data_IF_223074712655
#
_entry.id   IF_223074712655
#
_cell.length_a   1.000
_cell.length_b   1.000
_cell.length_c   1.000
_cell.angle_alpha   90.00
_cell.angle_beta   90.00
_cell.angle_gamma   90.00
#
_symmetry.space_group_name_H-M   'P 1'
#
loop_
_entity.id
_entity.type
_entity.pdbx_description
1 polymer ?
#
# COMPACT_ATOMS: atom_id res chain seq x y z
N UNK A 1 20.26 26.57 -18.13
CA UNK A 1 20.09 25.77 -16.73
C UNK A 1 21.11 24.10 -16.68
N UNK A 2 19.95 23.58 -17.31
CA UNK A 2 21.11 21.84 -17.47
C UNK A 2 22.03 21.78 -17.28
N UNK A 3 23.47 22.25 -18.16
CA UNK A 3 24.11 22.66 -18.28
C UNK A 3 24.93 23.25 -17.23
N UNK A 4 24.41 24.20 -16.48
CA UNK A 4 24.84 24.98 -15.43
C UNK A 4 24.77 23.84 -14.08
N UNK A 5 23.87 23.09 -13.99
CA UNK A 5 23.50 22.12 -12.48
C UNK A 5 24.08 20.99 -12.80
N UNK A 6 23.45 20.21 -13.89
CA UNK A 6 24.26 19.16 -14.08
C UNK A 6 25.58 18.34 -15.24
N UNK A 7 25.93 19.37 -15.43
CA UNK A 7 27.32 19.90 -16.52
C UNK A 7 26.93 19.17 -18.16
N UNK A 8 28.23 18.91 -18.56
CA UNK A 8 27.54 18.66 -20.15
C UNK A 8 27.10 17.74 -21.02
N UNK A 9 27.15 16.61 -19.92
CA UNK A 9 26.35 15.34 -20.09
C UNK A 9 25.15 14.56 -18.96
N UNK A 10 24.45 14.30 -18.43
CA UNK A 10 23.81 13.94 -17.68
C UNK A 10 22.73 12.74 -18.13
N UNK A 11 21.99 11.58 -17.26
CA UNK A 11 22.14 10.64 -17.28
C UNK A 11 19.92 10.62 -17.92
N UNK A 12 19.87 11.61 -17.05
CA UNK A 12 17.84 11.05 -17.61
C UNK A 12 17.06 12.31 -17.71
N UNK A 13 16.24 12.86 -18.56
CA UNK A 13 16.18 13.67 -19.01
C UNK A 13 13.88 13.57 -19.10
N UNK A 14 13.27 13.87 -18.34
CA UNK A 14 12.07 13.57 -18.37
C UNK A 14 10.86 14.61 -18.54
N UNK A 15 9.80 14.61 -18.95
CA UNK A 15 8.51 14.98 -18.85
C UNK A 15 7.11 14.15 -19.90
N UNK A 16 6.27 15.14 -20.25
CA UNK A 16 4.75 14.63 -20.73
C UNK A 16 5.13 14.57 -21.99
N UNK A 17 4.34 13.59 -22.64
CA UNK A 17 4.97 13.08 -24.05
C UNK A 17 4.72 14.04 -25.41
N UNK A 18 3.77 14.92 -24.77
CA UNK A 18 3.36 16.55 -25.32
C UNK A 18 4.92 17.35 -25.47
N UNK A 19 5.46 17.15 -24.53
CA UNK A 19 7.05 17.83 -24.72
C UNK A 19 8.15 17.09 -25.65
N UNK A 20 7.91 15.66 -26.01
CA UNK A 20 8.66 15.20 -27.29
C UNK A 20 9.20 16.25 -28.30
N UNK A 21 7.99 16.57 -29.19
CA UNK A 21 8.02 17.55 -30.14
C UNK A 21 7.33 18.81 -29.61
N UNK A 22 7.45 20.30 -30.03
CA UNK A 22 9.22 20.53 -30.62
C UNK A 22 10.36 20.81 -29.21
N UNK A 23 9.48 20.32 -27.83
CA UNK A 23 10.10 20.96 -27.08
C UNK A 23 11.81 20.32 -26.62
N UNK A 24 11.46 19.45 -26.40
CA UNK A 24 12.99 18.27 -26.33
C UNK A 24 13.80 17.98 -27.38
N UNK A 25 12.89 17.94 -28.59
CA UNK A 25 13.93 18.20 -30.45
C UNK A 25 14.90 19.35 -30.04
N UNK A 26 14.16 20.47 -29.63
CA UNK A 26 14.98 21.61 -29.73
C UNK A 26 15.85 21.87 -28.39
N UNK A 27 15.72 21.09 -27.10
CA UNK A 27 16.85 21.16 -26.37
C UNK A 27 17.89 20.53 -27.18
N UNK A 28 17.47 19.07 -27.40
CA UNK A 28 18.50 18.05 -27.99
C UNK A 28 19.26 18.88 -29.24
N UNK A 29 19.02 20.00 -30.20
CA UNK A 29 19.76 20.58 -30.43
C UNK A 29 20.36 21.72 -30.36
N UNK A 30 19.83 22.57 -29.45
CA UNK A 30 20.68 23.39 -29.14
C UNK A 30 21.81 23.10 -28.15
N UNK A 31 21.70 21.78 -27.21
CA UNK A 31 22.68 21.51 -26.22
C UNK A 31 23.93 20.62 -27.37
N UNK A 32 22.92 19.88 -27.98
CA UNK A 32 24.18 19.36 -28.81
C UNK A 32 25.20 20.02 -29.92
N UNK A 33 24.77 20.80 -30.25
CA UNK A 33 25.06 22.13 -31.30
C UNK A 33 25.86 23.22 -30.62
N UNK A 34 25.78 23.30 -29.23
CA UNK A 34 26.72 24.23 -28.28
C UNK A 34 27.82 23.67 -27.89
N UNK A 35 27.68 22.54 -27.27
CA UNK A 35 28.92 21.38 -27.12
C UNK A 35 29.87 20.76 -28.05
N UNK A 36 28.99 20.74 -29.00
CA UNK A 36 29.93 19.43 -30.71
C UNK A 36 30.10 18.20 -29.71
N UNK A 37 29.03 17.74 -29.24
CA UNK A 37 29.30 16.32 -29.00
C UNK A 37 27.61 15.88 -28.58
N UNK A 38 28.00 14.78 -28.58
CA UNK A 38 26.00 13.51 -28.42
C UNK A 38 26.50 11.98 -27.91
N UNK A 39 25.53 11.91 -27.13
CA UNK A 39 24.27 12.55 -26.90
C UNK A 39 24.80 13.02 -25.39
N UNK A 40 24.21 14.24 -25.39
CA UNK A 40 24.24 15.02 -24.15
C UNK A 40 23.15 14.85 -22.72
N UNK A 41 21.78 13.98 -23.55
CA UNK A 41 20.99 13.21 -22.17
C UNK A 41 21.33 11.80 -22.77
N UNK A 42 21.71 10.74 -21.91
CA UNK A 42 21.65 9.47 -21.80
C UNK A 42 19.84 8.80 -21.85
N UNK A 43 19.26 9.00 -21.44
CA UNK A 43 17.61 8.75 -21.41
C UNK A 43 16.87 9.52 -21.00
N UNK A 44 15.99 9.81 -22.40
CA UNK A 44 14.69 10.68 -22.44
C UNK A 44 13.42 9.88 -21.85
N UNK A 45 12.68 10.30 -21.22
CA UNK A 45 11.82 9.45 -20.06
C UNK A 45 10.79 10.57 -20.10
N UNK A 46 9.17 9.58 -21.58
CA UNK A 46 8.19 10.69 -21.66
C UNK A 46 7.22 9.79 -20.85
N UNK A 47 6.31 10.38 -19.97
CA UNK A 47 4.42 10.07 -19.65
C UNK A 47 3.85 10.48 -20.24
N UNK A 48 2.63 9.19 -20.36
CA UNK A 48 1.79 9.58 -20.61
C UNK A 48 1.03 10.70 -19.99
N UNK A 49 -0.23 11.42 -20.87
CA UNK A 49 -1.06 12.27 -20.03
C UNK A 49 -2.19 11.77 -18.98
N UNK A 50 -2.32 12.78 -17.96
CA UNK A 50 -2.81 12.35 -16.80
C UNK A 50 -4.48 12.83 -17.51
N UNK A 51 -5.56 12.27 -17.80
CA UNK A 51 -7.06 12.00 -17.58
C UNK A 51 -7.87 12.06 -16.27
N UNK A 52 -8.97 12.71 -16.84
CA UNK A 52 -10.43 12.70 -15.46
C UNK A 52 -11.05 12.20 -16.16
N UNK A 53 -11.97 11.06 -15.26
CA UNK A 53 -13.19 10.70 -15.97
C UNK A 53 -12.89 10.54 -18.10
N UNK A 54 -11.47 10.50 -18.12
CA UNK A 54 -11.87 10.64 -19.91
C UNK A 54 -11.01 11.30 -20.40
N UNK A 55 -11.57 12.24 -20.10
CA UNK A 55 -11.18 13.85 -20.66
C UNK A 55 -9.52 14.12 -20.18
N UNK A 56 -8.60 15.06 -20.83
CA UNK A 56 -7.62 15.39 -20.65
C UNK A 56 -7.78 16.28 -19.60
N UNK A 57 -6.82 16.15 -18.27
CA UNK A 57 -6.69 17.10 -17.56
C UNK A 57 -6.46 18.95 -17.83
N UNK A 58 -7.31 19.51 -17.68
CA UNK A 58 -6.61 21.05 -17.98
C UNK A 58 -7.52 22.54 -17.08
N UNK A 59 -6.41 22.95 -16.79
CA UNK A 59 -7.19 24.35 -16.27
C UNK A 59 -8.79 24.62 -16.64
N UNK A 60 -8.68 24.84 -18.26
CA UNK A 60 -9.88 25.28 -19.01
C UNK A 60 -11.25 24.69 -18.66
N UNK A 61 -10.99 23.23 -18.86
CA UNK A 61 -12.38 22.90 -18.10
C UNK A 61 -12.45 22.33 -17.01
N UNK A 62 -12.16 22.98 -16.10
CA UNK A 62 -12.16 22.76 -14.40
C UNK A 62 -12.21 21.29 -13.80
N UNK A 63 -11.77 20.72 -14.80
CA UNK A 63 -11.39 18.97 -14.51
C UNK A 63 -9.64 18.83 -13.81
N UNK A 64 -9.32 20.31 -13.26
CA UNK A 64 -8.06 19.77 -12.97
C UNK A 64 -7.61 19.61 -11.29
N UNK A 65 -6.98 18.81 -10.52
CA UNK A 65 -6.29 19.06 -9.97
C UNK A 65 -5.04 18.83 -9.32
N UNK A 66 -4.33 19.64 -8.44
CA UNK A 66 -3.39 19.68 -8.10
C UNK A 66 -3.32 18.77 -7.11
N UNK A 67 -1.94 18.23 -6.86
CA UNK A 67 -1.30 17.00 -5.80
C UNK A 67 -1.93 17.75 -4.51
N UNK A 68 -1.77 18.83 -4.16
CA UNK A 68 -2.00 19.65 -2.84
C UNK A 68 -3.79 19.58 -2.84
N UNK A 69 -4.78 19.42 -3.54
CA UNK A 69 -5.87 19.01 -3.62
C UNK A 69 -6.11 17.43 -3.88
N UNK A 70 -5.51 16.90 -4.06
CA UNK A 70 -5.96 15.03 -4.08
C UNK A 70 -5.50 14.90 -2.48
N UNK A 71 -4.56 15.21 -1.99
CA UNK A 71 -3.61 14.64 -0.75
C UNK A 71 -4.70 15.35 0.10
N UNK A 72 -5.70 16.22 0.42
CA UNK A 72 -6.35 16.53 1.09
C UNK A 72 -7.78 15.78 1.26
N UNK A 73 -8.01 14.50 0.42
CA UNK A 73 -8.61 13.63 -0.07
C UNK A 73 -8.52 11.94 0.13
N UNK A 74 -7.22 12.01 -0.06
CA UNK A 74 -6.40 10.62 -0.54
C UNK A 74 -4.68 10.38 0.26
N UNK A 75 -5.07 9.58 0.95
CA UNK A 75 -4.00 9.32 1.51
C UNK A 75 -2.61 9.33 0.42
N UNK A 76 -1.36 9.69 0.77
CA UNK A 76 -0.50 9.72 -0.01
C UNK A 76 0.58 8.39 -0.64
N UNK A 77 0.11 7.23 0.29
CA UNK A 77 0.90 5.97 0.06
C UNK A 77 -0.34 5.22 -1.36
N UNK A 78 -1.31 5.75 -0.93
CA UNK A 78 -2.41 5.42 -1.74
C UNK A 78 -2.36 5.95 -3.08
N UNK A 79 -2.39 7.61 -2.90
CA UNK A 79 -2.29 8.00 -4.38
C UNK A 79 -1.18 7.83 -4.95
N UNK A 80 0.27 7.41 -4.29
CA UNK A 80 1.15 7.10 -4.88
C UNK A 80 0.87 5.79 -5.51
N UNK A 81 0.69 4.82 -5.06
CA UNK A 81 0.17 3.39 -5.19
C UNK A 81 -0.63 3.65 -6.90
N UNK A 82 -1.83 4.46 -6.48
CA UNK A 82 -2.69 4.71 -7.37
C UNK A 82 -1.94 5.07 -8.81
N UNK A 83 -1.16 6.20 -8.69
CA UNK A 83 0.16 6.69 -10.11
C UNK A 83 0.48 5.00 -10.60
N UNK A 84 1.24 4.18 -9.67
CA UNK A 84 2.09 3.72 -10.50
C UNK A 84 1.54 2.26 -10.86
N UNK A 85 0.33 2.10 -10.59
CA UNK A 85 -0.21 1.04 -10.87
C UNK A 85 -0.34 0.90 -12.25
N UNK A 86 0.05 2.18 -13.15
CA UNK A 86 -0.36 2.33 -14.13
C UNK A 86 0.89 2.00 -15.36
N UNK A 87 0.72 1.94 -16.13
CA UNK A 87 2.36 2.09 -17.20
C UNK A 87 2.63 3.38 -17.73
N UNK A 88 3.37 4.32 -17.24
CA UNK A 88 3.83 5.27 -17.20
C UNK A 88 3.86 6.21 -18.93
N UNK A 89 3.88 5.16 -19.31
CA UNK A 89 3.98 6.06 -21.08
C UNK A 89 2.51 5.85 -21.66
N UNK A 90 1.14 5.52 -21.24
CA UNK A 90 0.29 5.33 -21.47
C UNK A 90 -0.87 6.54 -20.79
N UNK A 91 -1.87 7.03 -20.92
CA UNK A 91 -2.50 7.64 -20.83
C UNK A 91 -3.24 7.06 -19.39
N UNK A 92 -2.89 7.97 -18.60
CA UNK A 92 -3.73 7.67 -16.77
C UNK A 92 -5.00 8.07 -16.62
N UNK A 93 -5.95 7.53 -17.04
CA UNK A 93 -7.48 7.87 -16.21
C UNK A 93 -7.64 7.76 -15.04
N UNK A 94 -6.93 8.96 -14.52
CA UNK A 94 -7.49 9.20 -12.94
C UNK A 94 -9.03 9.70 -12.33
N UNK A 95 -9.26 8.36 -11.40
CA UNK A 95 -10.83 8.66 -11.31
C UNK A 95 -11.06 7.71 -9.71
N UNK A 96 -12.20 7.90 -9.58
CA UNK A 96 -12.58 7.48 -7.54
C UNK A 96 -12.24 6.42 -7.84
N UNK A 97 -12.92 5.12 -8.74
CA UNK A 97 -12.58 3.88 -9.20
C UNK A 97 -11.43 3.27 -8.77
N UNK A 98 -10.33 3.90 -9.56
CA UNK A 98 -9.09 3.40 -9.18
C UNK A 98 -8.13 3.98 -7.87
N UNK A 99 -8.73 5.13 -7.36
CA UNK A 99 -8.42 5.24 -6.18
C UNK A 99 -8.69 4.06 -5.20
N UNK A 100 -9.98 3.80 -5.19
CA UNK A 100 -11.03 3.07 -4.34
C UNK A 100 -9.87 1.95 -4.29
N UNK A 101 -9.69 1.53 -5.53
CA UNK A 101 -8.96 -0.11 -6.18
C UNK A 101 -8.06 0.13 -5.05
N UNK A 102 -7.21 0.99 -5.35
CA UNK A 102 -5.47 1.22 -5.14
C UNK A 102 -5.49 1.12 -3.82
N UNK A 103 -6.38 1.90 -2.75
CA UNK A 103 -6.86 1.57 -1.23
C UNK A 103 -7.12 0.90 -0.90
N UNK A 104 -8.06 -0.41 -1.65
CA UNK A 104 -7.73 -1.96 -1.38
C UNK A 104 -6.82 -2.41 -1.26
N UNK A 105 -5.89 -2.85 -1.92
CA UNK A 105 -4.67 -3.29 -2.67
C UNK A 105 -3.39 -2.89 -1.74
N UNK A 106 -3.26 -1.49 -1.51
CA UNK A 106 -1.99 -0.96 -0.34
C UNK A 106 -2.42 -1.50 0.77
N UNK A 107 -3.78 -0.67 1.41
CA UNK A 107 -4.39 -1.59 2.85
C UNK A 107 -4.05 -3.34 3.33
N UNK A 108 -4.46 -3.82 1.92
CA UNK A 108 -3.85 -5.11 1.92
C UNK A 108 -2.29 -5.55 2.73
N UNK A 109 -1.61 -4.67 1.72
CA UNK A 109 -0.14 -4.61 1.78
C UNK A 109 0.47 -4.15 3.22
N UNK A 110 -0.04 -2.90 3.82
CA UNK A 110 0.40 -2.67 4.68
C UNK A 110 -0.13 -3.32 5.97
N UNK A 111 -1.44 -4.03 6.19
CA UNK A 111 -1.84 -4.24 6.72
C UNK A 111 -1.04 -5.99 7.13
N UNK A 112 -0.85 -6.64 6.12
CA UNK A 112 0.03 -8.23 6.26
C UNK A 112 1.82 -7.98 6.63
N UNK A 113 2.33 -6.35 5.92
CA UNK A 113 3.78 -6.21 6.46
C UNK A 113 3.58 -6.09 7.67
N UNK A 114 2.61 -5.33 8.16
CA UNK A 114 2.41 -4.77 9.80
C UNK A 114 2.92 -5.88 10.48
N UNK A 115 1.66 -6.77 10.31
CA UNK A 115 1.37 -7.82 11.49
C UNK A 115 2.58 -9.00 11.29
N UNK A 116 3.49 -9.33 10.04
CA UNK A 116 4.83 -9.84 10.24
C UNK A 116 5.79 -9.47 10.91
N UNK A 117 5.92 -8.04 10.69
CA UNK A 117 6.48 -6.86 11.39
C UNK A 117 6.64 -7.42 12.73
N UNK A 118 6.01 -6.85 13.22
CA UNK A 118 5.31 -7.41 14.53
C UNK A 118 5.18 -8.46 15.27
N UNK A 119 5.02 -9.26 14.93
CA UNK A 119 5.24 -10.94 15.05
C UNK A 119 6.64 -11.50 15.22
N UNK A 120 7.29 -10.97 14.14
CA UNK A 120 8.60 -12.08 13.55
C UNK A 120 9.62 -11.36 13.04
N UNK A 121 9.67 -10.12 13.24
CA UNK A 121 10.46 -8.96 12.99
C UNK A 121 11.01 -9.08 11.34
N UNK A 122 12.53 -8.52 10.78
CA UNK A 122 12.83 -8.92 9.48
C UNK A 122 14.42 -10.04 10.08
N UNK A 123 14.45 -10.50 8.56
CA UNK A 123 15.37 -11.78 8.27
C UNK A 123 16.31 -11.56 7.07
N UNK A 124 17.21 -11.80 6.69
CA UNK A 124 17.90 -12.32 5.70
C UNK A 124 16.94 -12.85 4.64
N UNK A 125 16.39 -12.57 3.31
CA UNK A 125 15.63 -13.18 2.42
C UNK A 125 16.46 -13.96 2.37
N UNK A 126 17.68 -13.98 1.19
CA UNK A 126 17.83 -14.70 0.62
C UNK A 126 18.49 -15.99 0.94
N UNK A 127 18.40 -17.08 -0.07
CA UNK A 127 17.99 -18.45 0.45
C UNK A 127 16.72 -19.13 0.57
N UNK A 128 15.76 -18.10 0.40
CA UNK A 128 14.34 -18.87 0.48
C UNK A 128 13.91 -18.66 -1.14
N UNK A 129 14.00 -19.45 -1.84
CA UNK A 129 13.81 -19.85 -3.22
C UNK A 129 12.85 -18.88 -3.81
N UNK A 130 11.74 -19.28 -3.74
CA UNK A 130 10.71 -18.57 -3.83
C UNK A 130 10.61 -16.89 -3.55
N UNK A 131 11.59 -16.38 -2.58
CA UNK A 131 11.60 -15.15 -2.67
C UNK A 131 12.80 -14.56 -3.87
N UNK A 132 13.35 -14.92 -3.91
CA UNK A 132 14.78 -15.57 -5.10
C UNK A 132 13.96 -15.38 -6.40
N UNK A 133 12.84 -16.28 -6.46
CA UNK A 133 11.66 -15.88 -7.69
C UNK A 133 11.10 -14.91 -8.16
N UNK A 134 10.52 -14.27 -6.80
CA UNK A 134 10.01 -13.03 -6.80
C UNK A 134 10.37 -11.99 -7.28
N UNK A 135 12.07 -11.90 -6.64
CA UNK A 135 12.87 -11.10 -6.83
C UNK A 135 13.27 -11.49 -8.40
N UNK A 136 13.14 -11.60 -8.79
CA UNK A 136 13.62 -12.02 -10.57
C UNK A 136 12.88 -11.47 -11.38
N UNK A 137 11.83 -11.55 -11.05
CA UNK A 137 10.18 -11.28 -11.61
C UNK A 137 9.92 -9.73 -11.37
N UNK A 138 10.34 -9.40 -10.41
CA UNK A 138 10.11 -7.85 -10.38
C UNK A 138 11.18 -7.38 -10.57
N UNK A 139 12.73 -7.50 -10.40
CA UNK A 139 13.65 -6.99 -11.40
C UNK A 139 13.17 -6.54 -12.90
N UNK A 140 12.85 -7.99 -12.96
CA UNK A 140 12.56 -8.46 -14.88
C UNK A 140 11.55 -7.27 -15.40
N UNK A 141 10.67 -6.69 -14.54
CA UNK A 141 9.69 -5.70 -14.55
C UNK A 141 10.03 -4.78 -14.99
N UNK A 142 11.20 -4.33 -13.83
CA UNK A 142 11.59 -3.12 -13.80
C UNK A 142 12.72 -2.66 -14.70
N UNK A 143 13.26 -3.85 -15.08
CA UNK A 143 14.28 -3.81 -15.90
C UNK A 143 13.69 -3.28 -18.19
N UNK A 144 11.95 -4.35 -17.81
CA UNK A 144 11.27 -3.84 -19.05
C UNK A 144 10.49 -2.67 -19.04
N UNK A 145 11.50 -1.39 -19.19
CA UNK A 145 11.04 -0.02 -19.15
C UNK A 145 10.26 0.43 -17.99
N UNK A 146 10.68 0.20 -16.45
CA UNK A 146 10.04 0.47 -15.38
C UNK A 146 8.75 -0.12 -15.38
N UNK A 147 8.78 -1.14 -16.17
CA UNK A 147 6.81 -1.75 -15.72
C UNK A 147 6.14 -2.09 -14.09
N UNK A 148 6.46 -0.90 -13.40
CA UNK A 148 5.81 -0.92 -11.83
C UNK A 148 4.91 -1.67 -11.79
N UNK A 149 4.08 -1.99 -12.82
CA UNK A 149 2.39 -2.92 -12.70
C UNK A 149 2.78 -4.40 -12.40
N UNK A 150 3.50 -4.70 -12.81
CA UNK A 150 4.27 -6.09 -13.32
C UNK A 150 5.06 -6.45 -11.53
N UNK A 151 6.01 -5.15 -11.32
CA UNK A 151 7.05 -5.08 -9.68
C UNK A 151 5.32 -5.45 -8.71
N UNK A 152 4.69 -4.37 -9.00
CA UNK A 152 3.45 -4.59 -7.99
C UNK A 152 2.80 -6.12 -7.53
N UNK A 153 2.47 -6.67 -9.04
CA UNK A 153 2.10 -7.75 -8.66
C UNK A 153 2.81 -8.76 -8.21
N UNK A 154 4.07 -8.36 -7.96
CA UNK A 154 5.32 -9.39 -7.51
C UNK A 154 4.71 -9.23 -5.99
N UNK A 155 4.86 -7.79 -5.66
CA UNK A 155 4.71 -7.19 -4.37
C UNK A 155 3.50 -7.80 -3.32
N UNK A 156 2.48 -7.69 -4.15
CA UNK A 156 0.91 -8.20 -3.85
C UNK A 156 1.08 -9.53 -3.71
N UNK A 157 2.06 -10.45 -4.63
CA UNK A 157 2.05 -12.05 -4.69
C UNK A 157 2.83 -12.50 -3.24
N UNK A 158 3.86 -11.81 -2.91
CA UNK A 158 4.52 -11.84 -1.35
C UNK A 158 3.78 -11.90 -0.50
N UNK A 159 2.81 -10.42 -0.75
CA UNK A 159 2.16 -10.54 0.22
C UNK A 159 1.31 -11.52 0.59
N UNK A 160 0.56 -11.96 0.06
CA UNK A 160 -0.45 -12.92 -0.33
C UNK A 160 0.29 -14.33 0.55
N UNK A 161 1.39 -14.18 0.47
CA UNK A 161 1.91 -15.88 0.50
C UNK A 161 2.22 -15.63 1.98
N UNK A 162 2.82 -14.59 2.44
CA UNK A 162 3.18 -14.24 3.71
C UNK A 162 1.78 -14.30 5.04
N UNK A 163 0.83 -13.85 4.10
CA UNK A 163 -0.77 -14.02 5.05
C UNK A 163 -0.97 -15.25 5.01
N UNK A 164 -0.90 -15.99 4.25
CA UNK A 164 -1.00 -17.34 4.35
C UNK A 164 0.12 -18.25 5.78
N UNK A 165 1.31 -18.38 5.41
CA UNK A 165 1.91 -18.29 6.17
C UNK A 165 1.65 -17.61 8.04
N UNK A 166 1.17 -16.51 7.70
CA UNK A 166 0.64 -15.77 9.11
C UNK A 166 -0.25 -16.49 9.65
N UNK A 167 -1.39 -16.98 8.66
CA UNK A 167 -2.53 -17.58 9.34
C UNK A 167 -2.18 -18.64 9.71
N UNK A 168 -1.52 -19.80 9.10
CA UNK A 168 -1.54 -21.25 9.43
C UNK A 168 -0.24 -21.22 10.23
N UNK A 169 0.20 -20.36 10.95
CA UNK A 169 1.52 -20.62 11.80
C UNK A 169 3.15 -21.16 11.44
N UNK A 170 3.16 -20.41 9.63
CA UNK A 170 4.41 -21.16 9.24
C UNK A 170 5.84 -20.73 10.21
N UNK A 171 6.61 -20.97 9.35
CA UNK A 171 8.09 -20.85 9.56
C UNK A 171 8.53 -19.32 10.22
N UNK A 172 8.90 -19.30 11.24
CA UNK A 172 8.90 -17.84 11.82
C UNK A 172 10.14 -16.92 10.89
N UNK A 173 10.97 -17.93 10.11
CA UNK A 173 12.05 -17.28 9.38
C UNK A 173 12.02 -16.74 8.36
N UNK A 174 10.99 -17.80 7.58
CA UNK A 174 9.84 -17.76 6.15
C UNK A 174 9.39 -16.28 6.05
N UNK A 175 8.67 -16.07 7.17
CA UNK A 175 7.64 -15.08 7.79
C UNK A 175 8.90 -13.57 7.49
N UNK A 176 9.84 -13.34 8.71
CA UNK A 176 10.85 -12.67 8.78
C UNK A 176 11.78 -12.16 7.60
N UNK A 177 11.50 -13.49 7.02
CA UNK A 177 12.40 -13.09 5.39
C UNK A 177 11.50 -12.36 4.23
N UNK A 178 10.21 -12.86 3.98
CA UNK A 178 9.06 -12.26 3.62
C UNK A 178 8.75 -10.62 4.00
N UNK A 179 8.88 -10.28 5.18
CA UNK A 179 8.98 -8.90 5.96
C UNK A 179 10.00 -8.32 5.00
N UNK A 180 11.42 -8.59 5.69
CA UNK A 180 12.57 -7.87 5.09
C UNK A 180 12.37 -7.85 3.59
N UNK A 181 12.01 -8.55 2.21
CA UNK A 181 11.88 -8.54 1.03
C UNK A 181 10.70 -7.63 0.93
N UNK A 182 9.36 -6.99 1.51
CA UNK A 182 8.76 -6.45 1.72
C UNK A 182 9.00 -5.26 1.52
N UNK A 183 9.82 -4.90 2.61
CA UNK A 183 10.61 -3.42 2.74
C UNK A 183 11.49 -3.07 2.18
N UNK A 184 12.62 -4.03 1.43
CA UNK A 184 13.27 -3.66 0.50
C UNK A 184 12.66 -2.86 -0.93
N UNK A 185 11.09 -4.20 -1.50
CA UNK A 185 11.03 -3.92 -2.59
C UNK A 185 9.73 -2.65 -2.89
N UNK A 186 9.25 -3.10 -1.68
CA UNK A 186 7.71 -2.20 -1.87
C UNK A 186 8.08 -1.25 -0.76
N UNK A 187 8.61 -0.82 0.26
CA UNK A 187 9.28 0.28 0.89
C UNK A 187 10.21 1.02 0.16
N UNK A 188 11.93 0.58 -0.06
CA UNK A 188 12.58 0.94 -0.57
C UNK A 188 13.00 1.06 -1.91
N UNK A 189 11.97 0.50 -2.67
CA UNK A 189 12.67 0.68 -4.24
C UNK A 189 10.85 1.88 -4.78
N UNK A 190 10.08 1.20 -4.43
CA UNK A 190 8.24 1.65 -4.57
C UNK A 190 7.96 3.02 -3.85
N UNK A 191 8.29 3.17 -2.05
CA UNK A 191 8.28 4.11 -1.08
C UNK A 191 6.27 3.55 -1.10
N UNK A 192 6.07 2.58 -0.75
CA UNK A 192 4.52 2.38 -0.46
C UNK A 192 4.46 1.79 1.12
N UNK A 193 5.41 1.95 1.53
CA UNK A 193 5.45 1.88 3.10
C UNK A 193 5.12 3.02 4.05
N UNK A 194 4.61 3.05 4.82
CA UNK A 194 4.91 3.69 6.44
C UNK A 194 6.02 3.70 7.18
N UNK A 195 6.41 4.90 7.59
CA UNK A 195 7.41 4.74 8.63
C UNK A 195 7.26 3.08 9.90
N UNK A 196 7.83 2.04 10.22
CA UNK A 196 7.88 1.11 10.72
C UNK A 196 7.42 1.79 12.10
N UNK A 197 7.69 3.11 12.57
CA UNK A 197 7.22 3.32 14.49
C UNK A 197 6.05 3.39 13.79
N UNK A 198 5.14 4.35 13.17
CA UNK A 198 3.92 4.28 12.81
C UNK A 198 3.46 3.46 13.23
N UNK A 199 3.78 2.49 12.02
CA UNK A 199 2.95 1.21 11.73
C UNK A 199 3.05 0.30 12.94
N UNK A 200 3.61 0.11 13.29
CA UNK A 200 3.97 -0.62 15.29
C UNK A 200 2.98 0.00 16.14
N UNK A 201 3.15 1.49 16.14
CA UNK A 201 2.41 2.15 17.17
C UNK A 201 0.65 1.93 16.80
N UNK A 202 0.15 1.87 15.83
CA UNK A 202 -1.25 1.76 15.08
C UNK A 202 -1.15 0.30 15.80
N UNK A 203 -0.74 -0.42 15.20
CA UNK A 203 -0.95 -1.93 15.72
C UNK A 203 -1.18 -2.22 17.33
N UNK A 204 -0.14 -1.59 17.72
CA UNK A 204 -0.07 -1.85 19.40
C UNK A 204 -1.97 -1.58 20.01
N UNK A 205 -1.75 0.07 19.06
CA UNK A 205 -3.12 0.98 19.68
C UNK A 205 -4.09 0.17 19.80
N UNK A 206 -3.89 -0.63 18.69
CA UNK A 206 -5.55 -1.31 18.04
C UNK A 206 -5.81 -2.68 18.69
N UNK A 207 -4.43 -3.82 19.64
CA UNK A 207 -4.08 -4.67 20.17
C UNK A 207 -4.72 -4.08 21.70
N UNK A 208 -4.43 -2.95 21.96
CA UNK A 208 -4.94 -2.77 23.46
C UNK A 208 -6.53 -2.25 23.31
N UNK A 209 -7.14 -1.75 22.54
CA UNK A 209 -8.04 -1.68 22.23
C UNK A 209 -9.04 -2.83 22.09
N UNK A 210 -9.06 -3.94 21.41
CA UNK A 210 -9.28 -5.22 21.54
C UNK A 210 -9.28 -6.14 22.49
N UNK A 211 -8.28 -5.80 23.16
CA UNK A 211 -8.13 -6.74 24.58
C UNK A 211 -9.21 -6.02 25.82
N UNK A 212 -9.11 -4.69 25.95
CA UNK A 212 -9.76 -3.63 26.88
C UNK A 212 -11.70 -4.28 25.86
N UNK A 213 -11.77 -4.26 25.07
CA UNK A 213 -13.04 -4.65 24.23
C UNK A 213 -13.25 -6.11 24.97
N UNK A 214 -12.45 -7.15 24.46
CA UNK A 214 -12.53 -8.49 25.05
C UNK A 214 -12.57 -8.29 26.98
N UNK A 215 -11.91 -7.78 27.24
CA UNK A 215 -12.08 -7.82 29.13
C UNK A 215 -13.28 -7.18 29.41
N UNK A 216 -13.95 -6.68 28.33
CA UNK A 216 -15.30 -5.63 28.87
C UNK A 216 -16.43 -6.48 28.99
N UNK A 217 -16.35 -6.92 27.63
CA UNK A 217 -17.23 -8.43 27.14
C UNK A 217 -17.72 -9.52 28.02
N UNK A 218 -16.17 -10.23 28.30
CA UNK A 218 -15.69 -11.04 29.36
C UNK A 218 -16.27 -10.70 30.60
N UNK A 219 -16.55 -9.71 31.06
CA UNK A 219 -17.43 -9.18 32.54
C UNK A 219 -18.89 -9.09 32.13
N UNK A 220 -18.86 -8.39 31.25
CA UNK A 220 -20.37 -8.42 30.94
C UNK A 220 -21.32 -9.97 30.88
N UNK A 221 -20.33 -10.71 30.38
CA UNK A 221 -21.00 -12.29 30.18
C UNK A 221 -20.69 -13.00 31.02
N UNK A 222 -20.09 -12.76 32.52
CA UNK A 222 -20.61 -12.97 33.18
C UNK A 222 -21.22 -12.63 34.19
N UNK A 223 -21.19 -11.10 34.62
CA UNK A 223 -22.65 -10.90 35.02
C UNK A 223 -23.94 -11.56 34.27
N UNK A 224 -24.04 -11.39 33.45
CA UNK A 224 -25.17 -11.93 32.56
C UNK A 224 -25.60 -13.04 33.22
N UNK A 225 -24.32 -14.28 33.19
CA UNK A 225 -24.32 -15.33 34.03
C UNK A 225 -25.14 -15.51 35.34
N UNK A 226 -24.73 -14.22 36.01
CA UNK A 226 -25.24 -14.26 37.79
C UNK A 226 -26.54 -13.78 37.60
N UNK A 227 -26.92 -12.93 36.51
CA UNK A 227 -28.43 -12.74 36.53
C UNK A 227 -29.08 -13.57 36.24
N UNK A 228 -28.68 -14.42 34.97
CA UNK A 228 -30.10 -15.67 34.76
C UNK A 228 -29.85 -16.54 36.07
N UNK A 229 -28.82 -16.82 36.81
CA UNK A 229 -28.55 -17.68 37.86
C UNK A 229 -29.25 -17.31 39.05
N UNK A 230 -29.84 -16.06 38.99
CA UNK A 230 -30.55 -15.49 40.40
C UNK A 230 -31.74 -15.25 39.53
N UNK A 231 -32.06 -15.51 38.14
CA UNK A 231 -32.98 -15.38 37.60
C UNK A 231 -33.92 -13.95 37.72
N UNK A 232 -32.83 -12.92 37.74
CA UNK A 232 -32.87 -11.68 37.09
C UNK A 232 -33.07 -11.20 35.23
N UNK A 233 -34.28 -11.98 34.72
CA UNK A 233 -34.32 -12.01 33.30
C UNK A 233 -34.62 -10.74 33.25
N UNK A 234 -35.08 -9.41 33.44
CA UNK A 234 -34.64 -8.02 33.02
C UNK A 234 -32.85 -7.65 32.75
N UNK A 235 -32.24 -7.73 33.74
CA UNK A 235 -30.99 -7.60 33.74
C UNK A 235 -29.90 -8.30 32.52
N UNK A 236 -30.75 -9.75 32.34
CA UNK A 236 -29.73 -10.37 31.43
C UNK A 236 -30.42 -9.98 29.88
N UNK A 237 -31.40 -9.30 29.55
CA UNK A 237 -31.74 -8.99 28.79
C UNK A 237 -31.15 -7.66 28.25
N UNK A 238 -30.65 -6.54 29.55
CA UNK A 238 -30.35 -5.29 28.86
C UNK A 238 -28.76 -5.94 28.46
N UNK A 239 -28.28 -6.61 29.26
CA UNK A 239 -26.34 -6.94 29.39
C UNK A 239 -26.63 -7.50 27.47
N UNK A 240 -27.47 -8.25 27.36
CA UNK A 240 -27.69 -9.29 25.89
C UNK A 240 -27.65 -7.82 24.69
N UNK A 241 -28.64 -7.01 25.25
CA UNK A 241 -29.09 -5.56 24.01
C UNK A 241 -27.62 -4.74 23.68
N UNK A 242 -27.06 -4.30 25.17
CA UNK A 242 -25.73 -3.82 25.52
C UNK A 242 -24.66 -4.33 24.39
N UNK A 243 -24.11 -5.88 24.94
CA UNK A 243 -23.15 -6.70 23.88
C UNK A 243 -23.68 -6.37 22.27
N UNK A 244 -24.90 -6.34 21.71
CA UNK A 244 -25.32 -6.12 20.75
C UNK A 244 -25.25 -4.87 19.86
N UNK A 245 -25.00 -4.09 21.07
CA UNK A 245 -25.02 -2.82 20.39
C UNK A 245 -23.63 -2.24 20.25
N UNK A 246 -22.66 -3.39 20.84
CA UNK A 246 -21.54 -3.28 20.92
C UNK A 246 -21.14 -3.79 19.25
N UNK A 247 -22.00 -4.65 18.60
CA UNK A 247 -21.77 -5.40 17.82
C UNK A 247 -21.01 -6.72 17.99
N UNK A 248 -21.18 -7.30 19.21
CA UNK A 248 -21.26 -8.34 20.28
C UNK A 248 -22.11 -9.29 19.49
N UNK A 249 -21.90 -10.47 18.39
CA UNK A 249 -22.60 -11.67 18.45
C UNK A 249 -22.18 -12.64 20.05
N UNK A 250 -23.28 -13.51 20.43
CA UNK A 250 -23.50 -14.14 21.48
C UNK A 250 -23.87 -15.51 21.52
N UNK A 251 -23.03 -16.55 21.31
CA UNK A 251 -23.78 -17.93 21.28
C UNK A 251 -24.03 -18.75 22.47
N UNK A 252 -24.72 -19.10 23.13
CA UNK A 252 -24.92 -19.51 23.71
C UNK A 252 -24.78 -21.09 23.74
N UNK A 253 -24.07 -21.93 24.46
CA UNK A 253 -23.68 -23.34 24.22
C UNK A 253 -22.99 -24.28 25.55
N UNK A 254 -23.55 -25.11 25.67
CA UNK A 254 -23.39 -26.78 26.76
C UNK A 254 -22.01 -26.21 27.37
N UNK A 255 -21.17 -25.45 27.42
CA UNK A 255 -19.96 -25.37 28.06
C UNK A 255 -19.43 -23.70 28.15
N UNK A 256 -20.56 -22.99 27.96
CA UNK A 256 -20.57 -21.58 28.22
C UNK A 256 -21.04 -20.73 27.06
N UNK A 257 -20.93 -19.24 27.32
CA UNK A 257 -21.43 -18.20 26.20
C UNK A 257 -20.27 -18.68 25.20
N UNK A 258 -20.13 -18.17 24.01
CA UNK A 258 -19.05 -18.01 23.17
C UNK A 258 -19.46 -16.35 22.58
N UNK A 259 -18.48 -15.99 22.31
CA UNK A 259 -18.74 -14.57 21.09
C UNK A 259 -18.11 -14.69 20.73
N UNK A 260 -18.24 -13.23 19.20
CA UNK A 260 -18.02 -12.99 18.26
C UNK A 260 -18.01 -11.28 17.89
N UNK A 261 -16.74 -10.42 17.42
CA UNK A 261 -17.22 -9.48 17.04
C UNK A 261 -17.70 -9.82 15.42
N UNK A 262 -18.63 -8.47 14.90
CA UNK A 262 -19.25 -8.74 13.92
C UNK A 262 -18.33 -7.86 12.53
#
# INVERSE_FOLDING_TARGET
>A
MSLKHLGERFDIHGGGSDLIFPHHEAEIFQSECCLGHDPVVQYWIHNGMVNVDGEKMSKSLGNFWTISEALENVDPLVLRYTLINAPYRQPLDFNQVMIDDSEVHHRRLVTCYGEGLAKKGRMEWRGFSWLEEATSRFESGMDDDFNTRVALVEVQSVAKRMRVLLDSGGESEEIAGAVRWISEYAGDVLGLLPEDSELLGKIQSQEIAKDEISQHVESLLLERDEARESKDWARADEIRDELTGMGVIVEDGPNGASWRIE
#
